data_IF_399414784190
#
_entry.id   IF_399414784190
#
_cell.length_a   1.000
_cell.length_b   1.000
_cell.length_c   1.000
_cell.angle_alpha   90.00
_cell.angle_beta   90.00
_cell.angle_gamma   90.00
#
_symmetry.space_group_name_H-M   'P 1'
#
loop_
_entity.id
_entity.type
_entity.pdbx_description
1 polymer ?
#
# COMPACT_ATOMS: atom_id res chain seq x y z
N UNK A 1 -7.25 10.06 24.01
CA UNK A 1 -5.95 10.64 22.85
C UNK A 1 -6.17 9.86 21.86
N UNK A 2 -6.65 10.59 20.77
CA UNK A 2 -6.38 9.82 19.34
C UNK A 2 -5.05 9.98 18.56
N UNK A 3 -4.31 9.01 19.27
CA UNK A 3 -3.55 8.29 18.30
C UNK A 3 -3.01 8.59 17.22
N UNK A 4 -2.39 9.70 16.68
CA UNK A 4 -2.16 10.05 15.02
C UNK A 4 -1.27 8.72 15.00
N UNK A 5 -1.90 7.69 13.78
CA UNK A 5 -1.00 6.45 13.35
C UNK A 5 -0.12 7.08 11.89
N UNK A 6 1.04 7.71 12.24
CA UNK A 6 2.20 7.98 11.26
C UNK A 6 2.22 7.32 10.50
N UNK A 7 1.65 7.09 9.11
CA UNK A 7 2.05 5.89 8.13
C UNK A 7 3.02 6.80 6.91
N UNK A 8 4.01 6.39 6.84
CA UNK A 8 5.67 6.13 6.52
C UNK A 8 5.36 5.78 5.37
N UNK A 9 5.17 6.49 3.45
CA UNK A 9 4.78 6.03 2.48
C UNK A 9 5.99 4.96 2.29
N UNK A 10 5.94 4.10 1.61
CA UNK A 10 7.46 2.93 1.20
C UNK A 10 8.05 2.95 0.02
N UNK A 11 6.72 3.34 -0.99
CA UNK A 11 7.25 2.92 -2.52
C UNK A 11 5.97 3.84 -2.94
N UNK A 12 6.48 4.75 -3.72
CA UNK A 12 5.20 5.50 -4.81
C UNK A 12 4.48 4.53 -6.27
N UNK A 13 3.48 4.33 -6.31
CA UNK A 13 3.33 3.54 -7.37
C UNK A 13 2.15 4.75 -7.87
N UNK A 14 1.97 4.27 -9.03
CA UNK A 14 0.89 5.29 -9.88
C UNK A 14 -0.76 5.06 -9.44
N UNK A 15 -0.86 3.50 -9.31
CA UNK A 15 -2.65 3.11 -8.83
C UNK A 15 -3.19 3.14 -7.54
N UNK A 16 -2.12 3.01 -6.89
CA UNK A 16 -2.19 2.09 -5.20
C UNK A 16 -1.23 3.45 -4.19
N UNK A 17 -1.52 3.56 -3.30
CA UNK A 17 -1.06 4.42 -2.08
C UNK A 17 -0.58 3.04 -1.02
N UNK A 18 0.82 3.22 -1.19
CA UNK A 18 1.81 1.70 -0.20
C UNK A 18 2.19 2.56 1.52
N UNK A 19 1.56 2.48 2.31
CA UNK A 19 2.38 2.80 3.17
C UNK A 19 2.33 1.73 4.34
N UNK A 20 3.44 2.07 5.52
CA UNK A 20 3.62 1.07 6.34
C UNK A 20 3.27 2.11 7.94
N UNK A 21 3.21 1.56 9.21
CA UNK A 21 3.04 1.93 10.50
C UNK A 21 3.66 0.80 11.28
N UNK A 22 4.49 0.77 12.10
CA UNK A 22 4.51 0.13 13.25
C UNK A 22 3.95 -1.69 12.68
N UNK A 23 4.50 -2.14 11.60
CA UNK A 23 4.81 -3.26 10.91
C UNK A 23 3.47 -3.75 10.43
N UNK A 24 2.33 -3.31 10.46
CA UNK A 24 1.36 -2.63 9.67
C UNK A 24 1.72 -2.34 8.20
N UNK A 25 1.63 -2.81 7.22
CA UNK A 25 1.10 -2.29 6.03
C UNK A 25 0.27 -2.13 5.23
N UNK A 26 -0.23 -0.78 5.01
CA UNK A 26 -1.32 -0.60 3.95
C UNK A 26 -1.21 -0.63 2.67
N UNK A 27 -2.18 -0.91 2.10
CA UNK A 27 -2.32 -1.05 0.45
C UNK A 27 -3.29 -0.49 0.12
N UNK A 28 -3.67 0.49 -0.49
CA UNK A 28 -4.87 1.31 -0.58
C UNK A 28 -4.50 1.67 -1.92
N UNK A 29 -5.93 1.22 -3.07
CA UNK A 29 -6.33 1.09 -4.45
C UNK A 29 -6.64 3.42 -4.56
N UNK A 30 -5.97 4.00 -5.07
CA UNK A 30 -6.12 5.22 -5.07
C UNK A 30 -6.69 5.92 -6.97
N UNK A 31 -7.92 4.92 -7.00
CA UNK A 31 -8.59 5.30 -8.22
C UNK A 31 -10.30 5.51 -7.90
N UNK A 32 -10.79 6.79 -7.30
CA UNK A 32 -12.05 6.96 -7.32
C UNK A 32 -12.57 7.69 -8.09
N UNK A 33 -12.09 7.61 -9.82
CA UNK A 33 -12.74 8.13 -11.05
C UNK A 33 -13.32 6.88 -11.65
N UNK A 34 -13.11 5.68 -10.79
CA UNK A 34 -13.26 4.22 -11.38
C UNK A 34 -14.08 3.81 -10.54
N UNK A 35 -14.31 4.30 -8.74
CA UNK A 35 -14.97 3.17 -8.14
C UNK A 35 -13.80 2.23 -7.48
N UNK A 36 -12.36 2.22 -7.51
CA UNK A 36 -11.01 1.70 -7.36
C UNK A 36 -11.16 0.48 -8.30
N UNK A 37 -11.54 0.62 -9.33
CA UNK A 37 -11.91 -0.36 -10.37
C UNK A 37 -10.00 -0.85 -10.70
N UNK A 38 -9.96 -2.48 -10.21
CA UNK A 38 -8.37 -2.48 -10.51
C UNK A 38 -8.34 -2.86 -12.52
N UNK A 39 -7.18 -2.16 -13.27
CA UNK A 39 -6.62 -2.74 -14.03
C UNK A 39 -5.23 -3.36 -13.80
N UNK A 40 -4.91 -4.15 -14.69
CA UNK A 40 -3.66 -5.34 -14.94
C UNK A 40 -2.60 -4.22 -14.56
N UNK A 41 -2.17 -3.13 -14.52
CA UNK A 41 -1.15 -1.94 -13.99
C UNK A 41 -1.28 -2.14 -12.52
N UNK A 42 -2.65 -2.12 -11.70
CA UNK A 42 -3.15 -2.40 -10.18
C UNK A 42 -2.67 -3.38 -9.66
N UNK A 43 -2.83 -4.42 -10.71
CA UNK A 43 -2.95 -5.61 -10.18
C UNK A 43 -1.09 -6.33 -9.43
N UNK A 44 -0.11 -5.58 -10.92
CA UNK A 44 1.03 -5.78 -11.04
C UNK A 44 1.38 -5.11 -9.96
N UNK A 45 1.05 -3.52 -9.55
CA UNK A 45 1.58 -2.98 -8.36
C UNK A 45 1.51 -3.60 -6.54
N UNK A 46 0.23 -4.36 -6.99
CA UNK A 46 0.16 -4.88 -5.83
C UNK A 46 0.42 -6.19 -5.42
N UNK A 47 1.04 -6.33 -6.53
CA UNK A 47 1.88 -7.97 -6.57
C UNK A 47 3.30 -7.56 -5.91
N UNK A 48 3.78 -6.18 -6.48
CA UNK A 48 4.86 -5.64 -6.31
C UNK A 48 5.27 -5.14 -4.82
N UNK A 49 4.19 -4.59 -4.27
CA UNK A 49 3.72 -4.32 -2.98
C UNK A 49 3.59 -5.29 -1.91
N UNK A 50 2.58 -6.26 -2.47
CA UNK A 50 2.79 -7.58 -1.32
C UNK A 50 4.30 -8.54 -0.96
N UNK A 51 5.03 -8.54 -2.16
CA UNK A 51 6.25 -9.25 -2.38
C UNK A 51 7.42 -8.07 -1.21
N UNK A 52 7.12 -6.81 -1.32
CA UNK A 52 8.26 -5.91 -0.39
C UNK A 52 7.49 -6.22 1.29
N UNK A 53 6.23 -6.71 1.38
CA UNK A 53 5.36 -7.04 2.98
C UNK A 53 6.04 -7.89 2.67
N UNK A 54 6.42 -9.10 2.04
CA UNK A 54 6.81 -10.64 2.37
C UNK A 54 8.10 -10.56 2.74
N UNK A 55 9.10 -10.08 1.85
CA UNK A 55 10.37 -9.66 2.13
C UNK A 55 10.75 -8.96 3.28
N UNK A 56 10.04 -8.05 3.48
CA UNK A 56 10.76 -6.97 4.54
C UNK A 56 10.18 -7.42 6.25
N UNK A 57 11.43 -7.84 7.23
CA UNK A 57 11.17 -8.24 8.89
C UNK A 57 10.50 -7.59 9.20
N UNK A 58 10.39 -6.49 8.95
CA UNK A 58 9.75 -5.23 9.74
C UNK A 58 8.44 -5.30 9.76
N UNK A 59 7.74 -5.76 8.63
CA UNK A 59 6.58 -6.42 8.13
C UNK A 59 5.83 -7.56 8.88
N UNK A 60 5.23 -7.66 9.73
CA UNK A 60 4.25 -8.94 10.26
C UNK A 60 3.37 -9.17 11.49
#
# INVERSE_FOLDING_TARGET
>A
MSETIEWTPIKEFQEIIFSQHGGIAKISINRPQVHNAFTPLTVDEMIEAMDICRNRTDIG
#
